data_IF_996236377995
#
_entry.id   IF_996236377995
#
_cell.length_a   1.000
_cell.length_b   1.000
_cell.length_c   1.000
_cell.angle_alpha   90.00
_cell.angle_beta   90.00
_cell.angle_gamma   90.00
#
_symmetry.space_group_name_H-M   'P 1'
#
loop_
_entity.id
_entity.type
_entity.pdbx_description
1 polymer ?
#
# COMPACT_ATOMS: atom_id res chain seq x y z
N UNK A 1 -8.37 -17.30 10.93
CA UNK A 1 -8.41 -16.47 9.21
C UNK A 1 -7.04 -15.53 9.48
N UNK A 2 -6.39 -15.04 8.37
CA UNK A 2 -5.61 -13.99 8.59
C UNK A 2 -6.35 -12.69 7.76
N UNK A 3 -6.60 -11.41 8.71
CA UNK A 3 -7.05 -10.26 8.54
C UNK A 3 -6.91 -9.56 6.94
N UNK A 4 -8.10 -9.52 6.37
CA UNK A 4 -7.68 -9.15 5.14
C UNK A 4 -7.79 -7.71 5.12
N UNK A 5 -7.03 -6.29 4.27
CA UNK A 5 -7.34 -5.08 4.60
C UNK A 5 -8.66 -4.37 4.33
N UNK A 6 -9.80 -4.85 3.49
CA UNK A 6 -11.31 -5.13 3.87
C UNK A 6 -11.66 -5.03 5.60
N UNK A 7 -10.76 -5.60 6.34
CA UNK A 7 -11.22 -6.37 7.83
C UNK A 7 -11.62 -4.76 8.67
N UNK A 8 -10.66 -4.18 8.06
CA UNK A 8 -10.50 -2.88 9.17
C UNK A 8 -11.16 -2.08 9.03
N UNK A 9 -11.60 -1.21 10.11
CA UNK A 9 -12.53 -0.41 9.82
C UNK A 9 -12.16 1.02 9.52
N UNK A 10 -12.85 2.32 8.37
CA UNK A 10 -12.52 2.88 7.66
C UNK A 10 -11.43 3.98 8.13
N UNK A 11 -11.76 4.35 9.56
CA UNK A 11 -11.13 5.11 9.95
C UNK A 11 -9.30 4.80 10.39
N UNK A 12 -9.02 3.23 10.68
CA UNK A 12 -7.88 2.65 10.92
C UNK A 12 -7.20 2.85 9.33
N UNK A 13 -8.05 3.03 7.80
CA UNK A 13 -7.41 2.78 6.79
C UNK A 13 -7.09 4.05 6.17
N UNK A 14 -8.12 5.52 6.84
CA UNK A 14 -7.49 6.57 6.76
C UNK A 14 -6.41 7.03 7.89
N UNK A 15 -6.23 6.44 8.72
CA UNK A 15 -4.78 6.16 9.10
C UNK A 15 -3.81 5.85 8.71
N UNK A 16 -3.49 4.59 8.13
CA UNK A 16 -2.68 4.22 7.30
C UNK A 16 -2.54 4.88 5.92
N UNK A 17 -3.34 5.60 5.12
CA UNK A 17 -3.05 6.43 3.99
C UNK A 17 -2.80 7.80 4.38
N UNK A 18 -2.74 8.69 6.31
CA UNK A 18 -2.34 9.65 6.47
C UNK A 18 -0.41 9.32 6.62
N UNK A 19 -0.30 7.61 7.19
CA UNK A 19 0.87 7.20 7.44
C UNK A 19 1.54 7.13 5.92
N UNK A 20 1.20 6.66 4.91
CA UNK A 20 1.37 6.91 3.18
C UNK A 20 2.17 8.13 3.63
N UNK A 21 1.58 9.39 3.28
CA UNK A 21 1.84 10.67 3.29
C UNK A 21 3.00 11.27 4.13
N UNK A 22 3.19 10.57 5.27
CA UNK A 22 4.33 10.55 6.38
C UNK A 22 4.33 11.18 7.73
N UNK A 23 2.92 11.28 7.61
CA UNK A 23 2.38 11.58 8.80
C UNK A 23 2.72 10.80 9.93
N UNK A 24 4.08 11.09 10.45
CA UNK A 24 4.95 9.89 11.68
C UNK A 24 4.05 10.07 13.07
N UNK A 25 3.66 10.80 12.93
CA UNK A 25 2.35 10.68 14.67
C UNK A 25 1.53 9.61 14.31
N UNK A 26 0.55 9.40 12.51
CA UNK A 26 0.00 8.45 12.79
C UNK A 26 0.48 7.04 12.69
N UNK A 27 1.51 7.26 12.18
CA UNK A 27 2.76 5.96 11.61
C UNK A 27 3.00 5.62 13.44
N UNK A 28 3.23 6.25 14.47
CA UNK A 28 3.62 5.77 15.46
C UNK A 28 2.24 5.69 16.11
N UNK A 29 0.88 6.37 16.19
CA UNK A 29 0.09 5.54 16.46
C UNK A 29 -0.58 4.36 15.48
N UNK A 30 -0.50 4.20 14.30
CA UNK A 30 -1.08 2.43 14.06
C UNK A 30 0.31 1.68 15.08
N UNK A 31 1.69 2.09 14.62
CA UNK A 31 2.52 0.71 15.52
C UNK A 31 2.31 0.00 16.83
N UNK A 32 1.70 1.46 17.91
CA UNK A 32 1.53 1.34 19.26
C UNK A 32 0.08 1.16 19.31
N UNK A 33 -0.95 0.89 18.68
CA UNK A 33 -2.26 0.98 18.63
C UNK A 33 -2.37 -0.59 18.36
N UNK A 34 -1.72 -1.29 17.52
CA UNK A 34 -2.47 -2.71 17.25
C UNK A 34 -2.40 -3.03 15.69
N UNK A 35 -1.75 -2.18 14.95
CA UNK A 35 -1.79 -2.03 13.53
C UNK A 35 -0.76 -1.77 12.95
N UNK A 36 0.81 -2.39 13.95
CA UNK A 36 1.73 -2.90 13.12
C UNK A 36 2.28 -2.72 11.92
N UNK A 37 1.36 -4.26 11.52
CA UNK A 37 1.50 -4.12 10.06
C UNK A 37 0.78 -3.48 8.94
N UNK A 38 -0.29 -2.56 9.16
CA UNK A 38 -0.47 -0.99 8.73
C UNK A 38 0.60 -0.72 8.35
N UNK A 39 1.00 -0.06 9.78
CA UNK A 39 2.59 0.70 9.52
C UNK A 39 3.71 0.34 9.11
N UNK A 40 4.15 -0.55 9.33
CA UNK A 40 5.23 -1.18 8.48
C UNK A 40 4.85 -1.26 6.74
N UNK A 41 3.74 -1.66 6.47
CA UNK A 41 3.23 -1.59 4.84
C UNK A 41 3.44 0.12 4.30
N UNK A 42 3.20 1.02 5.49
CA UNK A 42 3.42 2.41 4.88
C UNK A 42 4.93 3.27 4.77
N UNK A 43 5.61 2.11 5.28
CA UNK A 43 7.18 2.34 5.18
C UNK A 43 7.61 1.91 4.46
N UNK A 44 7.27 0.76 3.81
CA UNK A 44 7.75 -0.16 2.97
C UNK A 44 7.54 0.13 1.47
N UNK A 45 5.87 0.90 1.25
CA UNK A 45 5.57 1.40 0.23
C UNK A 45 6.46 2.95 0.19
N UNK A 46 7.47 3.31 1.13
CA UNK A 46 7.75 4.47 0.78
C UNK A 46 9.68 3.81 1.05
N UNK A 47 9.92 3.16 0.82
CA UNK A 47 11.02 2.28 0.05
C UNK A 47 11.63 2.19 1.69
N UNK A 48 11.29 1.87 2.53
CA UNK A 48 12.08 0.75 3.96
C UNK A 48 12.04 -0.70 3.24
N UNK A 49 12.90 -1.10 3.34
CA UNK A 49 14.35 -2.41 3.00
C UNK A 49 13.45 -3.10 4.37
N UNK A 50 13.74 -2.47 5.54
CA UNK A 50 13.61 -2.63 6.72
C UNK A 50 12.21 -3.33 7.02
N UNK A 51 11.26 -2.25 7.19
CA UNK A 51 10.07 -2.34 6.93
C UNK A 51 9.36 -3.81 5.87
N UNK A 52 9.70 -3.76 4.81
CA UNK A 52 9.27 -5.07 3.79
C UNK A 52 9.95 -6.24 4.13
N UNK A 53 11.34 -6.45 4.99
CA UNK A 53 11.50 -7.44 5.86
C UNK A 53 10.68 -7.73 6.67
N UNK A 54 10.87 -6.95 7.64
CA UNK A 54 9.54 -7.30 8.68
C UNK A 54 8.23 -7.77 8.70
N UNK A 55 7.33 -7.18 7.29
CA UNK A 55 6.50 -7.87 6.66
C UNK A 55 6.60 -9.14 6.65
N UNK A 56 8.01 -9.80 5.82
CA UNK A 56 7.85 -10.84 5.54
C UNK A 56 8.30 -11.80 6.54
N UNK A 57 8.91 -11.59 7.34
CA UNK A 57 9.36 -12.34 8.68
C UNK A 57 7.98 -12.01 9.63
N UNK A 58 7.25 -11.49 9.72
CA UNK A 58 5.94 -11.38 10.52
C UNK A 58 4.70 -11.70 10.16
N UNK A 59 4.83 -12.38 8.89
CA UNK A 59 3.58 -13.20 8.19
C UNK A 59 2.78 -12.53 7.74
N UNK A 60 2.91 -11.49 7.38
CA UNK A 60 2.40 -10.16 6.34
C UNK A 60 3.05 -10.51 4.92
N UNK A 61 3.27 -11.46 3.95
CA UNK A 61 3.56 -11.26 2.46
C UNK A 61 3.07 -10.90 1.71
N UNK A 62 1.65 -10.95 1.91
CA UNK A 62 0.55 -10.36 0.94
C UNK A 62 0.64 -8.80 0.83
N UNK A 63 1.85 -8.67 1.72
CA UNK A 63 1.34 -6.80 2.27
C UNK A 63 2.82 -6.60 1.51
N UNK A 64 4.11 -7.21 1.89
CA UNK A 64 5.61 -7.60 1.09
C UNK A 64 4.97 -7.55 -0.82
N UNK A 65 4.48 -8.29 -0.90
CA UNK A 65 3.69 -8.71 -2.43
C UNK A 65 3.47 -7.54 -2.70
N UNK A 66 2.18 -6.37 -2.20
CA UNK A 66 1.35 -5.59 -2.56
C UNK A 66 2.29 -4.12 -2.42
N UNK A 67 3.44 -4.14 -1.96
CA UNK A 67 4.47 -3.18 -2.32
C UNK A 67 4.65 -3.31 -3.12
N UNK A 68 5.74 -4.52 -3.66
CA UNK A 68 6.46 -4.95 -5.07
C UNK A 68 5.74 -5.03 -6.19
N UNK A 69 4.10 -5.65 -6.23
CA UNK A 69 3.36 -5.03 -7.11
C UNK A 69 2.69 -3.77 -7.65
N UNK A 70 3.02 -2.45 -6.63
CA UNK A 70 3.01 -1.05 -6.91
C UNK A 70 4.09 -0.52 -7.60
N UNK A 71 5.47 -0.93 -7.48
CA UNK A 71 6.11 -0.96 -8.43
C UNK A 71 6.72 -1.69 -9.62
N UNK A 72 5.58 -2.85 -10.08
CA UNK A 72 5.35 -3.16 -11.18
C UNK A 72 6.20 -4.74 -11.49
N UNK A 73 6.66 -5.32 -10.40
CA UNK A 73 6.89 -6.51 -10.11
C UNK A 73 5.72 -7.23 -10.55
N UNK A 74 6.40 -8.15 -11.80
CA UNK A 74 5.40 -9.42 -12.09
C UNK A 74 5.47 -10.50 -11.26
N UNK A 75 6.63 -10.62 -11.00
CA UNK A 75 6.37 -12.18 -9.43
C UNK A 75 5.33 -11.98 -8.53
N UNK A 76 5.57 -10.57 -7.92
CA UNK A 76 4.86 -9.81 -7.06
C UNK A 76 3.32 -9.91 -7.89
N UNK A 77 2.49 -9.34 -8.04
CA UNK A 77 1.36 -9.08 -9.09
C UNK A 77 1.08 -10.68 -9.25
N UNK A 78 1.47 -11.69 -9.88
CA UNK A 78 1.47 -13.30 -10.64
C UNK A 78 1.35 -13.90 -8.84
N UNK A 79 1.88 -13.74 -7.38
CA UNK A 79 1.63 -14.16 -6.18
C UNK A 79 -0.04 -13.58 -6.13
N UNK A 80 0.03 -12.91 -5.93
CA UNK A 80 -1.30 -12.08 -5.35
C UNK A 80 -2.46 -12.33 -5.86
N UNK A 81 -1.68 -12.99 -7.51
CA UNK A 81 -3.03 -13.24 -8.34
C UNK A 81 -3.67 -14.83 -7.96
N UNK A 82 -2.58 -15.60 -7.55
CA UNK A 82 -2.07 -17.24 -7.08
C UNK A 82 -2.74 -17.48 -5.67
N UNK A 83 -3.33 -16.35 -5.07
CA UNK A 83 -3.28 -16.56 -4.06
C UNK A 83 -4.54 -15.97 -3.60
N UNK A 84 -5.08 -15.39 -4.48
CA UNK A 84 -6.49 -14.55 -4.68
C UNK A 84 -6.66 -13.57 -3.68
N UNK A 85 -5.38 -12.80 -3.62
CA UNK A 85 -5.38 -11.34 -3.12
C UNK A 85 -5.57 -10.40 -3.92
N UNK A 86 -7.33 -10.47 -4.14
CA UNK A 86 -7.97 -9.65 -5.74
C UNK A 86 -7.98 -8.02 -5.36
N UNK A 87 -8.22 -7.38 -3.88
CA UNK A 87 -8.28 -6.26 -3.32
C UNK A 87 -7.11 -5.55 -3.28
N UNK A 88 -5.92 -6.33 -3.10
CA UNK A 88 -4.22 -5.77 -3.18
C UNK A 88 -3.80 -5.85 -4.45
N UNK A 89 -4.59 -6.46 -5.04
CA UNK A 89 -4.03 -6.29 -6.74
C UNK A 89 -4.60 -5.60 -7.47
N UNK A 90 -5.98 -4.79 -7.39
CA UNK A 90 -6.97 -3.84 -7.84
C UNK A 90 -6.33 -2.66 -6.98
N UNK A 91 -5.47 -2.88 -6.12
CA UNK A 91 -4.96 -1.50 -4.85
C UNK A 91 -3.55 -1.38 -5.78
N UNK A 92 -2.67 -2.30 -6.20
CA UNK A 92 -1.59 -2.15 -6.59
C UNK A 92 -1.93 -1.46 -8.50
N UNK A 93 -2.99 -1.93 -9.07
CA UNK A 93 -3.32 -1.33 -10.34
C UNK A 93 -3.74 0.19 -9.99
N UNK A 94 -4.26 0.25 -8.98
CA UNK A 94 -5.21 2.05 -8.87
C UNK A 94 -3.97 2.91 -8.71
N UNK A 95 -3.26 2.57 -7.89
CA UNK A 95 -2.10 3.12 -7.81
C UNK A 95 -1.08 3.11 -8.50
N UNK A 96 -0.56 2.43 -9.83
CA UNK A 96 -0.37 3.02 -11.01
C UNK A 96 -0.94 3.82 -11.77
N UNK A 97 -2.00 3.91 -11.62
CA UNK A 97 -2.91 5.11 -12.31
C UNK A 97 -4.12 3.49 -13.56
N UNK A 98 -4.32 2.77 -13.20
CA UNK A 98 -5.51 1.89 -13.57
C UNK A 98 -6.66 2.46 -13.52
N UNK A 99 -7.49 2.92 -14.62
CA UNK A 99 -8.89 3.55 -14.46
C UNK A 99 -9.76 2.12 -14.53
N UNK A 100 -9.10 1.51 -14.76
CA UNK A 100 -10.49 0.32 -14.77
C UNK A 100 -10.32 -0.45 -13.31
N UNK A 101 -8.97 -0.51 -12.74
CA UNK A 101 -9.25 -0.50 -11.02
C UNK A 101 -9.70 0.61 -10.21
N UNK A 102 -10.16 1.80 -10.84
CA UNK A 102 -10.53 2.83 -9.92
C UNK A 102 -11.73 2.37 -10.54
N UNK A 103 -12.04 2.48 -11.22
CA UNK A 103 -13.65 2.10 -11.80
C UNK A 103 -14.30 0.91 -10.45
N UNK A 104 -13.36 -0.11 -10.62
CA UNK A 104 -13.67 -1.57 -9.94
C UNK A 104 -14.30 -1.36 -8.63
N UNK A 105 -13.04 -0.26 -7.89
CA UNK A 105 -13.68 0.19 -6.50
C UNK A 105 -14.90 0.83 -6.06
N UNK A 106 -14.82 2.10 -7.03
CA UNK A 106 -15.87 2.87 -7.36
C UNK A 106 -17.59 2.37 -7.68
N UNK A 107 -17.44 1.60 -8.24
CA UNK A 107 -18.83 0.34 -8.26
C UNK A 107 -19.12 -0.46 -7.29
N UNK A 108 -18.13 -0.41 -6.16
CA UNK A 108 -18.38 -1.50 -4.78
C UNK A 108 -18.13 -0.99 -3.88
N UNK A 109 -18.44 0.73 -3.97
CA UNK A 109 -18.46 1.64 -2.88
C UNK A 109 -16.92 1.71 -2.05
N UNK A 110 -16.09 1.05 -2.96
CA UNK A 110 -14.93 0.81 -1.50
C UNK A 110 -13.84 2.01 -1.84
N UNK A 111 -14.38 3.34 -1.85
CA UNK A 111 -13.89 4.83 -1.69
C UNK A 111 -12.33 4.67 -1.38
N UNK A 112 -12.58 4.45 -0.13
CA UNK A 112 -11.70 4.44 1.28
C UNK A 112 -10.17 3.75 -0.01
N UNK A 113 -10.40 2.43 -0.83
CA UNK A 113 -9.18 2.17 -1.70
C UNK A 113 -8.74 3.55 -2.61
N UNK A 114 -9.36 4.16 -3.65
CA UNK A 114 -9.04 4.63 -4.42
C UNK A 114 -8.30 6.29 -3.40
N UNK A 115 -8.74 6.27 -2.73
CA UNK A 115 -8.08 7.70 -1.84
C UNK A 115 -6.36 6.92 -1.53
N UNK A 116 -6.87 5.88 -0.83
CA UNK A 116 -5.42 5.03 -0.78
C UNK A 116 -4.38 4.76 -1.61
N UNK A 117 -4.88 4.37 -3.02
CA UNK A 117 -4.03 4.48 -4.34
C UNK A 117 -3.30 5.92 -4.71
N UNK A 118 -4.29 7.02 -5.07
CA UNK A 118 -4.20 8.13 -5.35
C UNK A 118 -2.83 8.46 -4.16
N UNK A 119 -2.91 8.59 -3.02
CA UNK A 119 -1.84 8.65 -1.95
C UNK A 119 -0.35 8.04 -2.30
N UNK A 120 -0.55 6.64 -2.75
CA UNK A 120 0.11 5.64 -2.80
C UNK A 120 0.98 6.45 -4.80
N UNK A 121 0.02 6.74 -5.68
CA UNK A 121 0.23 7.13 -7.09
C UNK A 121 0.68 8.55 -6.53
N UNK A 122 0.43 9.26 -5.48
CA UNK A 122 1.15 10.54 -5.28
C UNK A 122 2.83 10.29 -4.97
N UNK A 123 2.63 9.54 -4.09
CA UNK A 123 4.21 9.19 -3.71
C UNK A 123 5.44 9.30 -4.58
N UNK A 124 4.63 7.76 -5.15
CA UNK A 124 5.91 7.07 -6.43
C UNK A 124 5.74 8.09 -7.19
N UNK A 125 5.10 9.09 -8.02
CA UNK A 125 4.98 9.88 -8.62
C UNK A 125 5.84 11.13 -8.23
N UNK A 126 5.83 11.59 -7.29
CA UNK A 126 7.33 13.03 -7.01
C UNK A 126 8.04 11.75 -6.63
N UNK A 127 8.24 10.51 -6.31
CA UNK A 127 9.91 10.28 -6.18
C UNK A 127 10.49 9.84 -7.50
N UNK A 128 9.90 9.60 -8.42
CA UNK A 128 10.43 9.87 -9.96
C UNK A 128 11.20 11.08 -10.64
N UNK A 129 10.61 12.41 -9.83
CA UNK A 129 10.94 13.53 -10.04
C UNK A 129 12.15 13.82 -9.06
N UNK A 130 11.87 13.81 -8.03
CA UNK A 130 13.30 13.50 -7.34
C UNK A 130 14.37 12.78 -7.76
N UNK A 131 14.41 11.76 -8.72
CA UNK A 131 15.26 11.14 -8.83
C UNK A 131 16.26 11.67 -10.56
N UNK A 132 15.18 12.92 -10.50
CA UNK A 132 15.53 13.81 -11.94
C UNK A 132 16.47 15.34 -11.77
N UNK A 133 16.54 15.37 -10.11
CA UNK A 133 16.93 16.52 -9.58
C UNK A 133 18.20 16.35 -9.39
N UNK A 134 19.65 15.69 -10.04
CA UNK A 134 20.79 15.80 -10.05
C UNK A 134 21.57 16.39 -11.04
N UNK A 135 21.67 17.70 -11.42
CA UNK A 135 22.35 18.13 -12.26
C UNK A 135 23.22 19.01 -11.40
N UNK A 136 23.98 18.40 -11.35
CA UNK A 136 25.46 19.55 -10.77
C UNK A 136 26.68 18.50 -11.55
#
# INVERSE_FOLDING_TARGET
MKTQITDYPAKILLAFGEAIDGNDKIFMWLLKNGYPELAALSKAIRGSEEAFQWLMKNGYPHYAALDMAIVNDQKAYAWLSKYNFIILKRLAEAARGDNAAIKWFALRDLQIFIRIAKKIKHFTDNQKFDYHKLHF
#
